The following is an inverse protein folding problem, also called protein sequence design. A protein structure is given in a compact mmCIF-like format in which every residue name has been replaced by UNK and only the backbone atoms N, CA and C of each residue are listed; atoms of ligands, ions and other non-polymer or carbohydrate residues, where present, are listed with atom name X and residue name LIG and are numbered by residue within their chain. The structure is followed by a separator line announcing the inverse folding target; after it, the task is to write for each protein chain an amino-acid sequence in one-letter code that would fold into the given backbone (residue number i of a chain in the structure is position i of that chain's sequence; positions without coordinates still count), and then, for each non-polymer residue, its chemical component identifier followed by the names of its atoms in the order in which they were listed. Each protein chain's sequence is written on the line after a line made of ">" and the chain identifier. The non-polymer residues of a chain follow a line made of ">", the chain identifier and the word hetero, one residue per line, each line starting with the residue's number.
data_IF_101400611408
#
_entry.id   IF_101400611408
#
_cell.length_a   1.000
_cell.length_b   1.000
_cell.length_c   1.000
_cell.angle_alpha   90.00
_cell.angle_beta   90.00
_cell.angle_gamma   90.00
#
_symmetry.space_group_name_H-M   'P 1'
#
loop_
_entity.id
_entity.type
_entity.pdbx_description
1 polymer ?
#
# COMPACT_ATOMS: atom_id res chain seq x y z
N UNK A 1 34.81 -25.81 -0.64
CA UNK A 1 33.65 -26.20 -1.50
C UNK A 1 32.12 -26.12 -0.44
N UNK A 2 32.04 -24.34 -0.01
CA UNK A 2 31.08 -23.58 0.36
C UNK A 2 30.75 -22.62 -0.20
N UNK A 3 31.71 -21.94 -0.91
CA UNK A 3 31.80 -20.81 -1.17
C UNK A 3 31.07 -20.56 -2.58
N UNK A 4 30.43 -21.52 -3.02
CA UNK A 4 29.43 -21.51 -4.76
C UNK A 4 28.06 -21.33 -4.32
N UNK A 5 27.42 -21.44 -3.00
CA UNK A 5 26.67 -21.04 -2.13
C UNK A 5 26.25 -19.75 -1.57
N UNK A 6 27.59 -18.93 -1.25
CA UNK A 6 26.97 -17.82 -0.87
C UNK A 6 27.26 -16.81 -2.35
N UNK A 7 27.16 -17.41 -3.56
CA UNK A 7 27.74 -16.50 -4.82
C UNK A 7 25.95 -16.28 -5.39
N UNK A 8 25.12 -16.98 -5.41
CA UNK A 8 23.85 -16.97 -6.12
C UNK A 8 22.93 -16.00 -5.49
N UNK A 9 23.16 -15.72 -4.25
CA UNK A 9 21.77 -14.55 -3.52
C UNK A 9 22.69 -13.43 -3.65
N UNK A 10 22.08 -12.42 -4.35
CA UNK A 10 22.67 -11.08 -4.53
C UNK A 10 22.17 -10.30 -3.07
N UNK A 11 23.21 -9.74 -2.14
CA UNK A 11 22.89 -9.11 -1.09
C UNK A 11 22.85 -10.02 0.11
N UNK A 12 23.30 -9.20 1.37
CA UNK A 12 23.18 -9.56 2.65
C UNK A 12 22.02 -10.33 2.93
N UNK A 13 21.32 -10.88 3.99
CA UNK A 13 20.05 -11.39 4.65
C UNK A 13 19.81 -10.02 4.42
N UNK A 14 20.12 -8.70 4.99
CA UNK A 14 19.27 -7.67 5.27
C UNK A 14 19.21 -6.55 3.77
N UNK A 15 19.74 -7.36 2.89
CA UNK A 15 19.51 -6.19 1.53
C UNK A 15 18.46 -6.84 0.81
N UNK A 16 17.91 -7.93 0.93
CA UNK A 16 16.92 -8.91 0.59
C UNK A 16 15.73 -8.56 1.61
N UNK A 17 15.88 -8.50 2.96
CA UNK A 17 15.18 -7.22 3.36
C UNK A 17 14.74 -5.91 3.51
N UNK A 18 15.21 -5.39 2.96
CA UNK A 18 15.18 -4.05 3.19
C UNK A 18 14.30 -4.16 1.40
N UNK A 19 14.79 -4.93 0.44
CA UNK A 19 14.26 -4.71 -1.04
C UNK A 19 12.82 -5.36 -0.94
N UNK A 20 12.46 -6.05 -0.04
CA UNK A 20 11.11 -6.98 0.00
C UNK A 20 10.33 -5.37 0.99
N UNK A 21 10.93 -5.35 1.74
CA UNK A 21 10.38 -4.09 2.60
C UNK A 21 9.84 -2.60 1.91
N UNK A 22 10.62 -2.49 0.79
CA UNK A 22 10.27 -1.17 -0.40
C UNK A 22 9.53 -1.92 -1.22
N UNK A 23 9.87 -2.84 -1.86
CA UNK A 23 8.25 -3.81 -2.54
C UNK A 23 7.25 -3.25 -2.16
N UNK A 24 7.26 -3.63 -0.98
CA UNK A 24 5.62 -3.62 0.43
C UNK A 24 5.41 -2.14 0.31
N UNK A 25 6.28 -0.76 0.77
CA UNK A 25 6.29 0.10 1.03
C UNK A 25 6.01 0.86 -0.33
N UNK A 26 6.14 0.54 -2.00
CA UNK A 26 6.04 1.23 -2.83
C UNK A 26 4.19 0.92 -3.34
N UNK A 27 4.29 -0.96 -2.80
CA UNK A 27 2.70 -1.60 -3.00
C UNK A 27 1.43 -0.44 -2.37
N UNK A 28 1.90 -0.42 -0.74
CA UNK A 28 1.18 0.63 -0.03
C UNK A 28 0.79 2.07 -0.81
N UNK A 29 1.73 2.29 -1.20
CA UNK A 29 1.90 3.42 -1.56
C UNK A 29 0.80 3.63 -2.73
N UNK A 30 1.25 2.75 -3.88
CA UNK A 30 0.04 2.33 -5.14
C UNK A 30 -1.00 2.02 -4.70
N UNK A 31 -1.42 1.96 -3.78
CA UNK A 31 -2.78 1.63 -3.49
C UNK A 31 -3.47 2.58 -2.68
N UNK A 32 -2.82 2.98 -2.67
CA UNK A 32 -3.41 4.92 -1.26
C UNK A 32 -3.24 5.82 -2.36
N UNK A 33 -2.53 5.99 -3.37
CA UNK A 33 -2.36 6.90 -4.50
C UNK A 33 -3.08 6.38 -5.49
N UNK A 34 -3.54 5.50 -5.76
CA UNK A 34 -4.17 4.89 -7.18
C UNK A 34 -5.31 4.04 -6.76
N UNK A 35 -5.58 3.22 -6.13
CA UNK A 35 -6.34 2.10 -5.74
C UNK A 35 -7.65 2.66 -4.89
N UNK A 36 -7.43 3.50 -3.51
CA UNK A 36 -8.11 4.02 -2.84
C UNK A 36 -9.10 5.69 -3.68
N UNK A 37 -8.23 6.18 -4.52
CA UNK A 37 -9.45 7.54 -5.45
C UNK A 37 -10.11 6.59 -6.48
N UNK A 38 -9.76 5.32 -7.16
CA UNK A 38 -10.43 4.66 -7.80
C UNK A 38 -11.86 3.85 -6.97
N UNK A 39 -11.75 3.44 -5.90
CA UNK A 39 -12.92 2.53 -4.92
C UNK A 39 -13.26 4.10 -4.65
N UNK A 40 -12.76 4.96 -4.10
CA UNK A 40 -13.55 6.23 -3.18
C UNK A 40 -14.93 6.83 -3.80
N UNK A 41 -15.34 6.30 -5.33
CA UNK A 41 -16.79 6.69 -5.31
C UNK A 41 -17.97 5.67 -5.06
N UNK A 42 -17.13 4.49 -4.92
CA UNK A 42 -18.03 3.20 -4.88
C UNK A 42 -18.16 3.19 -3.35
N UNK A 43 -17.67 3.47 -2.29
CA UNK A 43 -17.97 3.52 -1.13
C UNK A 43 -19.44 3.80 -0.64
N UNK A 44 -20.07 3.11 -0.36
CA UNK A 44 -21.65 4.03 0.38
C UNK A 44 -21.49 4.55 1.48
N UNK A 45 -20.13 5.11 2.23
CA UNK A 45 -19.97 5.85 3.54
C UNK A 45 -20.18 7.63 2.66
N UNK A 46 -19.39 7.86 1.54
CA UNK A 46 -19.32 8.79 0.73
C UNK A 46 -20.66 9.67 0.83
N UNK A 47 -21.90 9.48 0.75
CA UNK A 47 -23.23 9.63 0.57
C UNK A 47 -24.17 9.63 1.79
N UNK A 48 -24.35 8.90 2.64
CA UNK A 48 -25.42 9.24 3.49
C UNK A 48 -24.98 9.90 5.04
N UNK A 49 -23.80 10.04 5.28
CA UNK A 49 -23.85 10.42 6.93
C UNK A 49 -23.49 11.59 6.75
N UNK A 50 -22.87 12.53 5.63
CA UNK A 50 -22.16 13.94 5.11
C UNK A 50 -23.27 14.83 4.81
N UNK A 51 -24.62 14.08 3.74
CA UNK A 51 -25.74 14.83 3.34
C UNK A 51 -26.60 15.20 4.23
N UNK A 52 -26.85 14.30 5.46
CA UNK A 52 -27.77 14.20 6.56
C UNK A 52 -27.39 15.19 7.52
N UNK A 53 -26.24 15.73 7.58
CA UNK A 53 -25.71 16.44 8.79
C UNK A 53 -25.58 17.73 7.80
N UNK A 54 -25.53 17.70 7.05
CA UNK A 54 -25.43 19.35 6.03
C UNK A 54 -27.50 19.77 6.12
N UNK A 55 -28.19 19.08 5.92
CA UNK A 55 -29.48 18.98 5.62
C UNK A 55 -30.39 19.45 6.70
N UNK A 56 -29.48 19.32 7.81
CA UNK A 56 -29.88 19.21 9.52
C UNK A 56 -29.43 20.74 9.98
N UNK A 57 -28.66 21.48 9.18
CA UNK A 57 -28.42 22.94 9.38
C UNK A 57 -29.12 23.68 9.32
N UNK A 58 -29.65 24.71 10.06
CA UNK A 58 -30.77 25.90 10.59
C UNK A 58 -30.93 26.48 8.83
#
# INVERSE_FOLDING_TARGET
>A
MYAWMFRHLPGPLWLRIVITLLLLAALIVVLFQWVFPAIAPYMPFNSGTLDALGASAP
#
